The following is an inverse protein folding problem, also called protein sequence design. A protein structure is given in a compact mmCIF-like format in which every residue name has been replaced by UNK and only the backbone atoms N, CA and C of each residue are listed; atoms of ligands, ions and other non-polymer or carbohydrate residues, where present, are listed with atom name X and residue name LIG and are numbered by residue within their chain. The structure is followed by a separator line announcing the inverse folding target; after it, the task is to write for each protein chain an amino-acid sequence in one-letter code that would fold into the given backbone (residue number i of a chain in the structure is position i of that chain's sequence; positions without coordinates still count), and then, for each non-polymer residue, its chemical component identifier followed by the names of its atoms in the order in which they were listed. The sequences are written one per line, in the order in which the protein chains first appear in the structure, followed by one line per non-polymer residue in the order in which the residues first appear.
data_IF_889540871631
#
_entry.id   IF_889540871631
#
_cell.length_a   1.000
_cell.length_b   1.000
_cell.length_c   1.000
_cell.angle_alpha   90.00
_cell.angle_beta   90.00
_cell.angle_gamma   90.00
#
_symmetry.space_group_name_H-M   'P 1'
#
loop_
_entity.id
_entity.type
_entity.pdbx_description
1 polymer ?
#
# COMPACT_ATOMS: atom_id res chain seq x y z
N UNK A 1 -2.60 22.60 -32.05
CA UNK A 1 -3.35 21.77 -32.97
C UNK A 1 -4.21 22.23 -32.84
N UNK A 2 -4.93 22.51 -34.15
CA UNK A 2 -6.56 22.81 -34.44
C UNK A 2 -6.98 21.74 -35.22
N UNK A 3 -7.93 20.94 -34.09
CA UNK A 3 -8.38 19.34 -34.59
C UNK A 3 -9.38 19.41 -35.93
N UNK A 4 -10.03 21.02 -36.19
CA UNK A 4 -10.67 21.34 -37.51
C UNK A 4 -9.82 20.65 -38.60
N UNK A 5 -8.53 21.06 -38.46
CA UNK A 5 -7.87 20.38 -39.93
C UNK A 5 -8.01 18.98 -40.02
N UNK A 6 -8.09 18.10 -39.01
CA UNK A 6 -8.67 16.94 -39.34
C UNK A 6 -10.00 16.44 -39.27
N UNK A 7 -10.83 17.02 -38.61
CA UNK A 7 -12.20 16.41 -38.58
C UNK A 7 -12.49 17.58 -38.42
N UNK A 8 -12.97 18.40 -39.88
CA UNK A 8 -13.56 19.65 -39.60
C UNK A 8 -15.42 19.77 -39.52
N UNK A 9 -15.96 18.52 -39.66
CA UNK A 9 -17.53 18.78 -39.69
C UNK A 9 -17.32 17.86 -38.21
N UNK A 10 -17.12 17.68 -37.87
CA UNK A 10 -17.56 16.97 -36.27
C UNK A 10 -17.49 18.62 -35.52
N UNK A 11 -15.98 19.04 -35.59
CA UNK A 11 -15.74 20.41 -34.55
C UNK A 11 -16.58 21.54 -35.02
N UNK A 12 -16.84 21.32 -36.45
CA UNK A 12 -18.30 22.30 -36.67
C UNK A 12 -19.87 22.11 -36.15
N UNK A 13 -19.86 21.09 -35.90
CA UNK A 13 -21.05 20.67 -34.85
C UNK A 13 -20.88 20.76 -33.47
N UNK A 14 -19.65 20.26 -32.78
CA UNK A 14 -19.39 20.57 -31.38
C UNK A 14 -19.57 22.50 -30.79
N UNK A 15 -18.72 23.34 -31.93
CA UNK A 15 -19.45 24.43 -31.92
C UNK A 15 -20.22 25.21 -31.92
N UNK A 16 -21.16 24.55 -32.34
CA UNK A 16 -22.96 24.83 -33.15
C UNK A 16 -23.81 24.05 -31.24
N UNK A 17 -22.97 22.82 -30.90
CA UNK A 17 -23.57 22.62 -29.50
C UNK A 17 -23.24 23.46 -28.32
N UNK A 18 -24.35 23.25 -27.40
CA UNK A 18 -25.02 24.09 -26.56
C UNK A 18 -23.98 23.38 -25.64
N UNK A 19 -23.24 24.50 -24.63
CA UNK A 19 -21.69 23.82 -23.27
C UNK A 19 -23.29 23.13 -22.51
N UNK A 20 -22.77 21.91 -21.55
CA UNK A 20 -23.25 21.52 -20.54
C UNK A 20 -23.95 22.39 -19.51
N UNK A 21 -23.10 23.38 -19.24
CA UNK A 21 -23.69 24.79 -17.92
C UNK A 21 -24.97 25.40 -18.95
N UNK A 22 -24.85 25.70 -20.18
CA UNK A 22 -26.05 26.79 -21.11
C UNK A 22 -27.02 25.76 -20.94
N UNK A 23 -26.97 24.36 -21.23
CA UNK A 23 -28.43 23.09 -21.39
C UNK A 23 -28.81 23.06 -19.81
N UNK A 24 -28.11 23.00 -18.83
CA UNK A 24 -28.62 22.94 -17.79
C UNK A 24 -29.20 24.25 -16.96
N UNK A 25 -28.47 25.12 -17.10
CA UNK A 25 -28.88 26.96 -17.06
C UNK A 25 -30.52 26.52 -17.73
N UNK A 26 -30.72 26.45 -19.01
CA UNK A 26 -32.07 26.59 -19.55
C UNK A 26 -33.21 25.79 -18.85
N UNK A 27 -32.43 24.56 -18.45
CA UNK A 27 -33.41 23.04 -17.51
C UNK A 27 -33.97 24.16 -16.51
N UNK A 28 -33.04 24.33 -15.22
CA UNK A 28 -33.22 25.02 -14.58
C UNK A 28 -34.51 26.33 -14.43
N UNK A 29 -34.13 27.01 -15.76
CA UNK A 29 -35.10 28.20 -15.82
C UNK A 29 -36.28 27.95 -16.33
N UNK A 30 -36.62 26.76 -16.93
CA UNK A 30 -37.82 26.16 -17.19
C UNK A 30 -38.54 25.20 -16.29
N UNK A 31 -37.48 24.86 -15.05
CA UNK A 31 -38.42 24.43 -14.62
C UNK A 31 -39.03 25.29 -13.15
N UNK A 32 -38.60 26.86 -13.21
CA UNK A 32 -38.51 27.59 -12.61
C UNK A 32 -37.71 27.85 -10.74
N UNK A 33 -36.55 27.12 -11.44
CA UNK A 33 -35.73 26.69 -10.06
C UNK A 33 -34.50 27.85 -9.76
N UNK A 34 -34.45 28.12 -10.90
CA UNK A 34 -33.30 29.56 -11.10
C UNK A 34 -34.05 30.83 -11.66
N UNK A 35 -33.96 32.03 -11.80
CA UNK A 35 -34.37 32.97 -12.58
C UNK A 35 -33.23 33.25 -13.43
N UNK A 36 -33.35 34.36 -14.70
CA UNK A 36 -32.42 34.34 -15.48
C UNK A 36 -31.65 35.73 -14.88
N UNK A 37 -32.24 36.11 -14.02
CA UNK A 37 -31.61 37.32 -13.74
C UNK A 37 -30.05 37.03 -12.26
N UNK A 38 -30.78 35.90 -11.51
CA UNK A 38 -30.00 34.68 -11.09
C UNK A 38 -28.77 34.42 -11.41
N UNK A 39 -29.33 33.45 -12.82
CA UNK A 39 -28.11 33.48 -13.39
C UNK A 39 -26.66 33.67 -14.03
N UNK A 40 -27.53 35.34 -14.33
CA UNK A 40 -26.70 36.39 -14.88
C UNK A 40 -25.86 37.06 -13.53
N UNK A 41 -26.60 36.60 -12.36
CA UNK A 41 -25.59 37.40 -11.13
C UNK A 41 -24.42 36.20 -11.07
N UNK A 42 -24.63 34.99 -10.71
CA UNK A 42 -23.77 33.87 -10.18
C UNK A 42 -22.76 34.13 -11.61
N UNK A 43 -22.89 33.89 -12.77
CA UNK A 43 -21.66 34.26 -14.11
C UNK A 43 -20.92 35.77 -13.54
N UNK A 44 -21.97 36.50 -13.54
CA UNK A 44 -20.95 37.72 -12.99
C UNK A 44 -20.26 37.85 -11.74
N UNK A 45 -20.64 37.35 -10.55
CA UNK A 45 -20.24 37.32 -9.16
C UNK A 45 -18.63 36.09 -9.76
N UNK A 46 -18.74 35.09 -10.53
CA UNK A 46 -17.98 34.23 -10.64
C UNK A 46 -16.31 34.74 -11.73
N UNK A 47 -17.29 35.64 -12.77
CA UNK A 47 -16.34 35.93 -13.26
C UNK A 47 -15.47 37.14 -12.88
N UNK A 48 -16.12 37.71 -12.13
CA UNK A 48 -15.16 38.94 -10.89
C UNK A 48 -14.17 38.25 -10.10
N UNK A 49 -14.73 36.86 -9.35
CA UNK A 49 -13.94 35.98 -8.75
C UNK A 49 -12.54 35.82 -9.61
N UNK A 50 -12.77 35.00 -10.81
CA UNK A 50 -11.54 35.05 -12.00
C UNK A 50 -10.74 36.31 -11.90
N UNK A 51 -11.43 37.24 -12.32
CA UNK A 51 -10.50 38.27 -12.49
C UNK A 51 -9.82 39.13 -11.34
N UNK A 52 -10.11 38.69 -10.28
CA UNK A 52 -9.04 39.03 -8.55
C UNK A 52 -7.87 37.87 -8.91
N UNK A 53 -8.52 36.47 -8.95
CA UNK A 53 -7.21 35.67 -8.21
C UNK A 53 -6.48 36.01 -9.83
N UNK A 54 -6.78 36.25 -11.07
CA UNK A 54 -5.80 36.62 -12.19
C UNK A 54 -5.33 37.76 -11.77
N UNK A 55 -5.99 38.86 -11.43
CA UNK A 55 -4.86 40.14 -10.72
C UNK A 55 -3.78 39.59 -9.89
N UNK A 56 -4.03 38.81 -8.80
CA UNK A 56 -3.63 38.09 -7.80
C UNK A 56 -2.19 37.39 -8.59
N UNK A 57 -2.56 36.57 -9.36
CA UNK A 57 -1.64 35.78 -10.27
C UNK A 57 -0.03 36.46 -10.47
N UNK A 58 -0.32 37.67 -11.34
CA UNK A 58 0.64 38.60 -11.70
C UNK A 58 1.85 38.82 -10.36
N UNK A 59 1.17 39.10 -8.71
CA UNK A 59 2.31 39.02 -7.94
C UNK A 59 2.54 37.66 -6.74
N UNK A 60 2.22 37.19 -7.30
CA UNK A 60 2.60 35.51 -6.84
C UNK A 60 3.83 35.09 -7.16
N UNK A 61 4.11 34.61 -6.15
CA UNK A 61 5.74 34.38 -6.15
C UNK A 61 5.60 32.82 -5.18
N UNK A 62 5.61 32.06 -6.18
CA UNK A 62 5.93 30.48 -5.62
C UNK A 62 6.97 30.24 -4.73
N UNK A 63 6.19 29.52 -3.40
CA UNK A 63 7.26 29.44 -2.39
C UNK A 63 7.68 28.19 -2.90
N UNK A 64 9.48 27.96 -2.66
CA UNK A 64 10.03 26.63 -2.55
C UNK A 64 9.20 25.19 -2.24
N UNK A 65 8.63 25.60 -1.71
CA UNK A 65 7.91 24.00 -0.83
C UNK A 65 6.32 24.22 -0.89
N UNK A 66 5.63 24.57 -2.12
CA UNK A 66 4.33 24.36 -2.35
C UNK A 66 3.83 23.42 -2.38
N UNK A 67 5.09 22.12 -3.17
CA UNK A 67 4.02 21.41 -3.51
C UNK A 67 4.38 20.20 -2.04
N UNK A 68 5.16 20.64 -0.43
CA UNK A 68 4.71 19.86 0.58
C UNK A 68 3.93 20.60 1.07
N UNK A 69 2.83 21.12 0.75
CA UNK A 69 1.89 22.03 1.49
C UNK A 69 0.69 20.90 1.98
N UNK A 70 -0.46 21.58 2.34
CA UNK A 70 -1.86 20.78 2.93
C UNK A 70 -1.62 19.83 3.52
N UNK A 71 -1.93 18.19 2.94
CA UNK A 71 -1.68 17.08 3.65
C UNK A 71 0.05 16.86 3.79
N UNK A 72 0.67 16.96 2.66
CA UNK A 72 2.13 16.89 2.94
C UNK A 72 2.97 17.62 4.31
N UNK A 73 2.52 18.76 4.67
CA UNK A 73 3.02 19.23 5.71
C UNK A 73 3.73 18.86 6.38
N UNK A 74 5.37 19.05 6.73
CA UNK A 74 5.82 17.82 7.62
C UNK A 74 6.49 17.01 6.78
N UNK A 75 6.44 16.49 6.19
CA UNK A 75 7.35 15.80 4.82
C UNK A 75 8.16 16.60 4.45
N UNK A 76 9.45 16.11 3.86
CA UNK A 76 10.50 16.42 3.07
C UNK A 76 11.00 15.18 1.76
N UNK A 77 11.94 15.93 1.41
CA UNK A 77 13.03 14.86 0.49
C UNK A 77 13.80 14.14 1.23
N UNK A 78 13.85 12.83 0.66
CA UNK A 78 14.60 11.94 1.47
C UNK A 78 15.98 12.29 1.60
N UNK A 79 16.54 12.71 2.74
CA UNK A 79 17.96 13.13 3.43
C UNK A 79 18.87 11.27 3.60
N UNK A 80 20.48 11.47 3.32
CA UNK A 80 20.58 10.35 3.60
C UNK A 80 21.07 9.72 5.09
N UNK A 81 20.59 10.01 5.72
CA UNK A 81 20.62 10.06 7.31
C UNK A 81 19.06 9.42 7.51
N UNK A 82 17.83 9.59 7.57
CA UNK A 82 16.46 9.83 7.47
C UNK A 82 15.91 8.00 7.29
N UNK A 83 17.06 7.64 6.70
CA UNK A 83 16.37 6.24 6.21
C UNK A 83 15.71 5.04 6.41
N UNK A 84 15.80 4.67 8.00
CA UNK A 84 15.23 3.96 8.72
C UNK A 84 14.27 3.62 9.79
N UNK A 85 13.90 4.78 10.36
CA UNK A 85 12.21 5.02 10.52
C UNK A 85 12.51 4.13 12.07
N UNK A 86 11.46 5.10 12.87
CA UNK A 86 11.31 4.14 14.22
C UNK A 86 10.17 3.20 14.48
N UNK A 87 10.31 1.97 14.31
CA UNK A 87 9.22 1.54 13.39
C UNK A 87 8.89 0.32 14.63
N UNK A 88 9.17 -0.23 15.65
CA UNK A 88 9.15 -0.38 16.47
C UNK A 88 7.83 -0.35 17.47
N UNK A 89 7.59 -1.22 18.07
CA UNK A 89 6.21 -0.68 18.85
C UNK A 89 6.20 -1.23 20.31
N UNK A 90 5.76 -1.18 21.27
CA UNK A 90 6.10 -1.76 22.38
C UNK A 90 5.13 -2.91 23.12
N UNK A 91 5.64 -3.94 23.61
CA UNK A 91 5.37 -5.38 23.70
C UNK A 91 3.66 -5.25 24.31
N UNK A 92 3.14 -4.75 24.85
CA UNK A 92 2.22 -4.65 25.65
C UNK A 92 1.08 -4.12 24.98
N UNK A 93 1.39 -3.24 24.06
CA UNK A 93 0.66 -2.63 22.55
C UNK A 93 0.22 -3.40 22.24
N UNK A 94 1.07 -4.20 21.15
CA UNK A 94 1.54 -4.97 20.55
C UNK A 94 -0.01 -6.60 20.62
N UNK A 95 0.88 -6.82 21.94
CA UNK A 95 -0.54 -7.73 22.28
C UNK A 95 -1.78 -7.35 22.49
N UNK A 96 -2.21 -6.30 23.08
CA UNK A 96 -3.76 -5.97 23.38
C UNK A 96 -4.23 -5.90 22.08
N UNK A 97 -3.74 -5.49 20.76
CA UNK A 97 -3.44 -4.79 19.48
C UNK A 97 -3.41 -6.87 18.69
N UNK A 98 -3.10 -7.81 19.18
CA UNK A 98 -3.59 -8.69 18.99
C UNK A 98 -4.84 -9.56 19.33
N UNK A 99 -5.05 -9.11 20.20
CA UNK A 99 -6.18 -9.33 21.22
C UNK A 99 -7.53 -8.64 20.59
N UNK A 100 -7.24 -7.75 20.35
CA UNK A 100 -8.65 -6.80 19.86
C UNK A 100 -8.99 -7.22 18.32
N UNK A 101 -7.90 -7.57 17.41
CA UNK A 101 -8.10 -7.79 15.90
C UNK A 101 -8.37 -9.32 15.90
N UNK A 102 -8.12 -9.98 16.84
CA UNK A 102 -8.20 -11.50 16.74
C UNK A 102 -9.96 -11.90 17.50
N UNK A 103 -10.51 -11.48 17.94
CA UNK A 103 -11.46 -11.67 18.68
C UNK A 103 -12.98 -11.06 17.83
N UNK A 104 -13.70 -12.10 17.56
CA UNK A 104 -14.64 -12.36 17.22
C UNK A 104 -15.71 -11.86 17.58
N UNK A 105 -17.30 -10.94 17.04
CA UNK A 105 -18.49 -10.79 17.96
C UNK A 105 -18.86 -12.04 18.18
N UNK A 106 -19.30 -12.05 19.56
CA UNK A 106 -20.50 -13.31 19.76
C UNK A 106 -21.58 -13.85 18.70
N UNK A 107 -22.06 -12.68 18.70
CA UNK A 107 -23.11 -12.79 17.72
C UNK A 107 -22.68 -13.58 16.27
N UNK A 108 -21.36 -13.58 16.07
CA UNK A 108 -20.87 -13.69 14.60
C UNK A 108 -20.79 -15.34 13.98
N UNK A 109 -21.08 -15.87 13.37
CA UNK A 109 -20.74 -17.00 13.29
C UNK A 109 -19.92 -17.77 12.14
N UNK A 110 -18.52 -17.75 12.71
CA UNK A 110 -16.76 -17.51 11.95
C UNK A 110 -17.29 -18.91 11.57
N UNK A 111 -15.94 -19.28 10.20
CA UNK A 111 -16.20 -20.54 9.67
C UNK A 111 -15.41 -21.78 10.61
N UNK A 112 -15.16 -22.96 11.04
CA UNK A 112 -14.16 -23.46 12.14
C UNK A 112 -13.03 -23.21 11.74
N UNK A 113 -12.37 -23.39 10.68
CA UNK A 113 -10.94 -23.04 10.13
C UNK A 113 -10.76 -21.56 10.42
N UNK A 114 -11.36 -20.48 10.44
CA UNK A 114 -10.99 -19.26 10.45
C UNK A 114 -11.26 -19.23 11.71
N UNK A 115 -11.98 -19.53 12.71
CA UNK A 115 -11.91 -19.58 14.18
C UNK A 115 -10.57 -20.41 14.83
N UNK A 116 -9.99 -21.18 14.08
CA UNK A 116 -8.90 -21.73 14.69
C UNK A 116 -8.02 -20.80 14.03
N UNK A 117 -7.52 -20.55 12.90
CA UNK A 117 -6.47 -19.11 12.45
C UNK A 117 -6.58 -18.13 13.39
N UNK A 118 -7.65 -17.68 13.92
CA UNK A 118 -7.83 -16.88 14.58
C UNK A 118 -6.78 -16.90 16.41
N UNK A 119 -7.20 -18.02 16.77
CA UNK A 119 -7.07 -17.98 17.86
C UNK A 119 -5.71 -18.36 17.80
N UNK A 120 -4.88 -19.41 16.55
CA UNK A 120 -3.32 -19.79 16.76
C UNK A 120 -2.93 -18.48 16.28
N UNK A 121 -3.28 -17.88 15.74
CA UNK A 121 -2.66 -16.11 15.30
C UNK A 121 -2.31 -15.18 16.68
N UNK A 122 -3.52 -15.08 17.47
CA UNK A 122 -3.19 -14.64 19.31
C UNK A 122 -2.78 -14.63 19.88
N UNK A 123 -2.53 -16.30 19.99
CA UNK A 123 -1.82 -17.43 20.66
C UNK A 123 -0.31 -17.21 20.52
N UNK A 124 0.27 -17.23 19.31
CA UNK A 124 1.23 -17.27 18.75
C UNK A 124 1.96 -15.26 19.18
N UNK A 125 1.55 -14.81 18.89
CA UNK A 125 1.25 -13.31 19.59
C UNK A 125 1.89 -13.16 21.17
N UNK A 126 0.94 -13.99 22.07
CA UNK A 126 0.62 -14.03 23.82
C UNK A 126 1.71 -15.18 23.90
N UNK A 127 2.37 -15.98 23.10
CA UNK A 127 3.69 -16.43 23.45
C UNK A 127 4.97 -16.38 23.10
N UNK A 128 4.63 -15.38 22.11
CA UNK A 128 6.00 -14.42 21.71
C UNK A 128 6.46 -15.05 20.48
N UNK A 129 5.76 -16.45 20.03
CA UNK A 129 6.35 -17.13 18.79
C UNK A 129 5.77 -17.86 17.95
N UNK A 130 6.30 -18.37 16.64
CA UNK A 130 5.89 -18.39 15.90
C UNK A 130 4.44 -17.35 14.89
N UNK A 131 4.56 -15.96 15.05
CA UNK A 131 4.53 -15.13 14.25
C UNK A 131 4.94 -15.39 13.16
N UNK A 132 3.60 -15.68 12.29
CA UNK A 132 3.78 -15.75 10.69
C UNK A 132 3.56 -14.94 10.09
N UNK A 133 3.93 -14.51 8.86
CA UNK A 133 3.59 -13.87 7.88
C UNK A 133 2.40 -12.64 8.07
N UNK A 134 1.26 -13.56 7.98
CA UNK A 134 -0.04 -12.65 7.57
C UNK A 134 -0.27 -12.16 9.10
N UNK A 135 -0.01 -12.56 10.15
CA UNK A 135 -0.59 -12.26 11.45
C UNK A 135 0.97 -10.74 11.96
N UNK A 136 1.98 -10.39 11.15
CA UNK A 136 3.24 -9.71 11.39
C UNK A 136 2.55 -8.26 10.00
N UNK A 137 1.90 -9.12 8.85
CA UNK A 137 1.21 -7.86 8.45
C UNK A 137 -0.30 -7.16 8.64
N UNK A 138 -0.95 -8.08 9.47
CA UNK A 138 -2.27 -7.55 10.20
C UNK A 138 -1.83 -6.65 11.86
N UNK A 139 -0.38 -6.89 12.27
CA UNK A 139 -0.40 -6.40 13.39
C UNK A 139 0.13 -4.76 12.91
N UNK A 140 1.47 -5.00 11.74
CA UNK A 140 1.38 -3.59 11.41
C UNK A 140 0.75 -2.66 10.83
N UNK A 141 -0.35 -3.12 10.16
CA UNK A 141 -1.72 -2.49 9.84
C UNK A 141 -2.24 -1.92 11.42
N UNK A 142 -2.41 -2.57 12.09
CA UNK A 142 -3.27 -2.59 13.24
C UNK A 142 -2.66 -0.97 14.18
N UNK A 143 -1.46 -1.53 14.18
CA UNK A 143 -0.06 -0.79 15.18
C UNK A 143 -0.11 0.58 14.44
N UNK A 144 -0.59 0.93 13.02
CA UNK A 144 -0.35 2.05 12.65
C UNK A 144 -1.94 2.55 12.36
N UNK A 145 -3.04 1.52 12.52
CA UNK A 145 -4.43 2.27 12.62
C UNK A 145 -4.52 2.91 13.81
N UNK A 146 -3.61 2.18 14.82
CA UNK A 146 -3.48 2.62 16.55
C UNK A 146 -3.12 3.82 16.34
N UNK A 147 -1.84 4.11 15.45
CA UNK A 147 -1.27 5.92 15.44
C UNK A 147 -2.46 6.82 14.77
N UNK A 148 -2.76 6.14 13.87
CA UNK A 148 -3.64 7.51 14.01
C UNK A 148 -3.79 7.47 11.92
N UNK A 149 -2.61 6.73 11.56
CA UNK A 149 -2.28 6.39 9.82
C UNK A 149 -3.51 5.53 9.04
N UNK A 150 -3.90 5.87 7.94
CA UNK A 150 -4.42 5.43 7.12
C UNK A 150 -3.77 3.86 6.80
N UNK A 151 -4.98 2.67 6.30
CA UNK A 151 -4.67 1.57 5.79
C UNK A 151 -5.33 1.27 4.67
N UNK A 152 -4.98 1.38 3.15
CA UNK A 152 -5.88 0.71 2.15
C UNK A 152 -5.14 -0.19 1.47
N UNK A 153 -5.70 -1.46 1.47
CA UNK A 153 -5.14 -1.85 0.53
C UNK A 153 -6.45 -2.61 -0.62
N UNK A 154 -6.20 -2.56 -1.82
CA UNK A 154 -6.67 -3.15 -2.66
C UNK A 154 -6.01 -3.96 -4.10
N UNK A 155 -6.61 -4.58 -4.65
CA UNK A 155 -6.38 -5.73 -5.66
C UNK A 155 -7.18 -6.83 -5.77
N UNK A 156 -7.25 -7.78 -6.52
CA UNK A 156 -7.51 -9.08 -6.72
C UNK A 156 -7.84 -10.07 -5.53
N UNK A 157 -8.75 -10.59 -5.15
CA UNK A 157 -8.80 -11.30 -3.72
C UNK A 157 -7.66 -10.96 -2.33
N UNK A 158 -7.24 -9.61 -2.42
CA UNK A 158 -7.23 -9.10 -0.94
C UNK A 158 -8.02 -9.41 0.71
N UNK A 159 -9.11 -9.12 0.48
CA UNK A 159 -9.97 -9.78 1.47
C UNK A 159 -9.33 -11.00 2.15
N UNK A 160 -8.95 -11.94 1.51
CA UNK A 160 -8.73 -13.51 1.71
C UNK A 160 -7.73 -13.88 1.99
N UNK A 161 -7.17 -13.10 0.54
CA UNK A 161 -5.77 -13.23 0.06
C UNK A 161 -5.84 -13.98 -0.74
N UNK A 162 -5.09 -14.49 -1.90
CA UNK A 162 -5.10 -15.01 -2.95
C UNK A 162 -4.47 -16.13 -2.36
N UNK A 163 -3.72 -17.00 -1.39
CA UNK A 163 -3.41 -17.87 -0.97
C UNK A 163 -4.02 -18.25 0.64
N UNK A 164 -5.09 -17.93 0.04
CA UNK A 164 -5.55 -17.93 1.81
C UNK A 164 -5.05 -18.11 3.31
N UNK A 165 -4.55 -16.82 3.13
CA UNK A 165 -3.69 -16.41 4.03
C UNK A 165 -3.91 -15.28 5.43
N UNK A 166 -4.77 -14.06 4.41
CA UNK A 166 -4.28 -12.84 4.86
C UNK A 166 -6.03 -12.80 5.61
N UNK A 167 -6.86 -13.40 5.37
CA UNK A 167 -8.54 -13.37 6.22
C UNK A 167 -8.91 -11.91 6.81
N UNK A 168 -8.51 -10.95 6.01
CA UNK A 168 -8.94 -9.79 6.86
C UNK A 168 -10.59 -9.74 6.53
N UNK A 169 -11.38 -10.21 5.69
CA UNK A 169 -12.56 -10.00 5.34
C UNK A 169 -13.39 -11.01 5.91
N UNK A 170 -14.20 -11.22 6.55
CA UNK A 170 -14.76 -12.43 7.29
C UNK A 170 -16.36 -12.34 6.43
N UNK A 171 -16.81 -13.71 6.38
CA UNK A 171 -18.40 -13.62 6.56
C UNK A 171 -18.97 -15.25 7.15
N UNK A 172 -19.94 -14.42 8.19
CA UNK A 172 -20.89 -14.91 8.82
C UNK A 172 -21.64 -16.33 8.10
N UNK A 173 -21.74 -17.79 8.36
CA UNK A 173 -21.82 -18.31 8.07
C UNK A 173 -23.32 -19.27 8.00
N UNK A 174 -24.11 -18.20 8.85
CA UNK A 174 -25.64 -17.76 8.51
C UNK A 174 -26.50 -16.82 7.71
N UNK A 175 -26.24 -15.59 7.92
CA UNK A 175 -26.44 -14.61 7.13
C UNK A 175 -25.43 -13.86 6.13
N UNK A 176 -24.42 -14.68 5.67
CA UNK A 176 -23.04 -13.51 5.02
C UNK A 176 -23.02 -12.32 5.41
N UNK A 177 -23.28 -11.85 6.57
CA UNK A 177 -22.20 -10.18 6.67
C UNK A 177 -20.76 -10.33 6.58
N UNK A 178 -20.79 -9.38 6.44
CA UNK A 178 -19.67 -9.18 6.66
C UNK A 178 -18.65 -8.37 7.39
N UNK A 179 -17.70 -9.23 8.24
CA UNK A 179 -17.01 -8.19 9.18
C UNK A 179 -15.35 -8.61 9.03
N UNK A 180 -14.94 -7.12 9.39
CA UNK A 180 -13.80 -6.87 9.45
C UNK A 180 -13.16 -6.07 10.47
N UNK A 181 -12.36 -7.14 11.40
CA UNK A 181 -11.93 -6.84 12.04
C UNK A 181 -10.87 -4.92 12.65
N UNK A 182 -9.92 -5.19 11.70
CA UNK A 182 -9.37 -4.05 11.55
C UNK A 182 -9.78 -2.71 11.07
N UNK A 183 -11.68 -2.97 11.30
CA UNK A 183 -12.12 -1.67 11.32
C UNK A 183 -12.50 -0.98 12.37
N UNK A 184 -12.51 -2.13 13.38
CA UNK A 184 -13.36 -1.46 14.33
C UNK A 184 -12.81 -2.26 15.91
N UNK A 185 -11.38 -2.30 15.85
CA UNK A 185 -10.75 -2.71 17.29
C UNK A 185 -10.95 -1.70 18.28
N UNK A 186 -10.75 -0.54 17.85
CA UNK A 186 -10.47 0.44 19.24
C UNK A 186 -11.52 1.27 18.99
N UNK A 187 -11.74 2.74 19.77
CA UNK A 187 -12.62 4.07 19.51
C UNK A 187 -11.96 4.50 18.20
N UNK A 188 -10.74 5.12 18.90
CA UNK A 188 -9.71 6.31 18.25
C UNK A 188 -8.86 5.34 16.85
N UNK A 189 -9.56 5.06 15.97
CA UNK A 189 -8.06 4.94 15.27
C UNK A 189 -8.16 5.00 13.76
N UNK A 190 -6.98 5.11 12.74
CA UNK A 190 -6.92 5.55 11.27
C UNK A 190 -7.69 4.56 10.75
N UNK A 191 -8.26 5.21 9.19
CA UNK A 191 -9.06 4.46 8.71
C UNK A 191 -8.73 2.94 8.20
N UNK A 192 -9.30 1.96 8.06
CA UNK A 192 -8.64 0.93 7.20
C UNK A 192 -9.82 0.48 6.17
N UNK A 193 -9.13 0.58 5.22
CA UNK A 193 -10.06 0.36 3.18
C UNK A 193 -9.50 -0.94 3.58
N UNK A 194 -10.23 -1.95 2.94
CA UNK A 194 -10.62 -3.21 1.92
C UNK A 194 -10.87 -3.67 1.01
N UNK A 195 -10.27 -3.29 -0.40
CA UNK A 195 -10.87 -3.50 -1.37
C UNK A 195 -10.67 -4.74 -2.48
N UNK A 196 -11.15 -5.32 -2.91
CA UNK A 196 -11.55 -6.46 -3.85
C UNK A 196 -11.62 -5.98 -5.60
N UNK A 197 -10.81 -5.53 -5.83
CA UNK A 197 -11.00 -4.68 -6.91
C UNK A 197 -11.22 -5.52 -8.69
N UNK A 198 -11.90 -5.28 -9.03
CA UNK A 198 -12.91 -5.71 -10.16
C UNK A 198 -12.06 -4.63 -11.57
N UNK A 199 -11.38 -3.89 -11.24
CA UNK A 199 -10.45 -3.32 -12.28
C UNK A 199 -9.07 -4.00 -12.82
N UNK A 200 -8.87 -3.38 -13.92
CA UNK A 200 -7.22 -4.26 -14.85
C UNK A 200 -6.22 -3.55 -13.99
N UNK A 201 -5.33 -4.59 -13.93
CA UNK A 201 -4.27 -4.11 -12.84
C UNK A 201 -3.48 -2.44 -13.52
N UNK A 202 -3.95 -2.14 -15.04
CA UNK A 202 -3.46 -0.65 -15.15
C UNK A 202 -4.62 0.05 -14.16
N UNK A 203 -5.89 -0.15 -14.35
CA UNK A 203 -7.03 0.70 -13.79
C UNK A 203 -6.78 0.77 -12.02
N UNK A 204 -6.34 -0.11 -11.75
CA UNK A 204 -6.31 -0.01 -9.84
C UNK A 204 -4.76 0.24 -9.40
N UNK A 205 -4.26 0.10 -10.39
CA UNK A 205 -2.84 0.62 -10.17
C UNK A 205 -2.51 2.05 -10.03
N UNK A 206 -3.15 2.89 -11.38
CA UNK A 206 -3.19 3.81 -11.45
C UNK A 206 -4.27 4.81 -10.37
N UNK A 207 -5.33 4.13 -10.31
CA UNK A 207 -6.40 4.98 -8.85
C UNK A 207 -5.15 5.00 -7.59
N UNK A 208 -4.60 4.13 -7.51
CA UNK A 208 -4.28 3.32 -5.95
C UNK A 208 -2.93 4.91 -5.70
N UNK A 209 -2.24 4.59 -7.16
CA UNK A 209 -1.21 5.68 -7.32
C UNK A 209 -1.37 7.17 -7.10
N UNK A 210 -2.44 7.68 -7.57
CA UNK A 210 -3.22 8.76 -7.42
C UNK A 210 -3.52 8.81 -5.80
N UNK A 211 -4.15 8.22 -5.31
CA UNK A 211 -4.79 7.93 -3.80
C UNK A 211 -3.76 8.58 -3.60
N UNK A 212 -2.70 7.76 -3.35
CA UNK A 212 -0.79 7.63 -2.23
C UNK A 212 0.11 9.09 -2.44
N UNK A 213 -1.00 9.90 -3.65
CA UNK A 213 -0.24 11.21 -3.92
C UNK A 213 -1.52 12.59 -3.05
N UNK A 214 -2.64 12.07 -2.83
CA UNK A 214 -3.50 12.92 -2.20
C UNK A 214 -3.32 12.53 -0.94
N UNK A 215 -3.44 11.68 0.29
CA UNK A 215 -3.18 10.90 1.46
C UNK A 215 -2.10 10.37 1.22
N UNK A 216 -0.97 11.34 1.86
CA UNK A 216 0.35 10.49 2.41
C UNK A 216 0.20 10.05 3.88
N UNK A 217 -0.48 10.34 4.52
CA UNK A 217 -0.77 9.58 6.05
C UNK A 217 -1.72 8.07 5.81
N UNK A 218 -1.72 7.81 4.61
CA UNK A 218 -2.25 6.70 4.72
C UNK A 218 -1.23 5.73 3.82
N UNK A 219 -1.11 4.28 4.50
CA UNK A 219 -0.27 3.34 3.82
C UNK A 219 -1.03 2.78 2.62
N UNK A 220 -0.91 3.47 1.76
CA UNK A 220 -1.35 2.60 0.19
C UNK A 220 -0.67 1.56 -0.31
N UNK A 221 -1.49 0.24 -0.47
CA UNK A 221 -1.28 -1.12 -0.91
C UNK A 221 -1.82 -1.10 -2.00
N UNK A 222 -1.39 -1.87 -3.37
CA UNK A 222 -1.81 -2.97 -4.26
C UNK A 222 -0.85 -4.44 -3.92
N UNK A 223 -2.05 -5.25 -3.73
CA UNK A 223 -1.49 -6.86 -4.19
C UNK A 223 -2.15 -7.18 -5.30
N UNK A 224 -0.46 -7.52 -6.04
CA UNK A 224 -1.17 -8.16 -7.46
C UNK A 224 -1.62 -9.96 -7.19
N UNK A 225 -2.66 -10.28 -7.86
CA UNK A 225 -3.01 -11.71 -7.69
C UNK A 225 -1.86 -12.75 -7.33
N UNK A 226 -0.93 -12.51 -8.67
CA UNK A 226 0.40 -13.07 -8.79
C UNK A 226 1.16 -11.54 -9.42
N UNK A 227 2.48 -11.70 -8.34
CA UNK A 227 3.42 -10.48 -9.12
C UNK A 227 3.63 -10.04 -10.51
N UNK A 228 3.61 -11.53 -11.21
CA UNK A 228 3.89 -11.17 -12.70
C UNK A 228 2.63 -10.44 -13.31
N UNK A 229 1.38 -10.50 -12.52
CA UNK A 229 0.56 -9.43 -13.51
C UNK A 229 0.75 -8.09 -13.33
N UNK A 230 1.75 -7.82 -12.65
CA UNK A 230 2.02 -6.35 -12.50
C UNK A 230 2.59 -5.94 -14.55
N UNK A 231 3.09 -6.39 -15.03
CA UNK A 231 3.23 -6.28 -16.41
C UNK A 231 1.70 -5.64 -16.93
N UNK A 232 0.75 -5.98 -16.86
CA UNK A 232 -0.58 -4.86 -17.27
C UNK A 232 -0.45 -3.97 -16.70
N UNK A 233 -0.23 -3.39 -15.46
CA UNK A 233 0.27 -1.81 -15.49
C UNK A 233 1.51 -1.51 -15.93
N UNK A 234 2.26 -1.95 -16.73
CA UNK A 234 3.98 -1.46 -16.87
C UNK A 234 3.68 0.11 -17.21
N UNK A 235 2.76 0.61 -18.20
CA UNK A 235 2.71 2.17 -18.06
C UNK A 235 2.75 2.75 -17.00
N UNK A 236 2.22 2.46 -16.05
CA UNK A 236 1.40 3.28 -14.72
C UNK A 236 3.08 2.68 -13.84
N UNK A 237 3.30 1.80 -13.76
CA UNK A 237 4.86 1.53 -13.21
C UNK A 237 5.78 2.25 -13.99
N UNK A 238 6.44 2.46 -15.59
CA UNK A 238 7.10 3.00 -15.72
C UNK A 238 7.18 4.95 -16.39
N UNK A 239 5.78 5.13 -16.16
CA UNK A 239 5.78 6.67 -16.61
C UNK A 239 4.62 7.04 -15.38
N UNK A 240 4.74 6.78 -13.90
CA UNK A 240 4.03 7.34 -12.91
C UNK A 240 5.04 7.13 -11.65
N UNK A 241 4.53 5.70 -11.62
CA UNK A 241 5.54 5.52 -9.97
C UNK A 241 7.09 5.35 -9.91
N UNK A 242 7.75 5.09 -11.24
CA UNK A 242 9.34 5.16 -10.94
C UNK A 242 9.79 6.65 -11.26
N UNK A 243 9.25 7.80 -12.07
CA UNK A 243 9.09 9.05 -12.65
C UNK A 243 8.81 9.71 -12.36
N UNK A 244 7.53 9.90 -11.53
CA UNK A 244 6.74 10.71 -11.10
C UNK A 244 6.99 12.00 -10.38
N UNK A 245 8.11 11.24 -9.00
CA UNK A 245 8.82 12.77 -8.46
C UNK A 245 9.42 13.34 -9.30
N UNK A 246 10.33 12.78 -10.32
CA UNK A 246 11.35 13.82 -11.03
C UNK A 246 10.71 14.30 -11.96
N UNK A 247 9.48 14.01 -12.47
CA UNK A 247 8.95 15.10 -13.87
C UNK A 247 8.11 15.62 -13.24
N UNK A 248 7.22 15.82 -11.92
CA UNK A 248 6.37 16.73 -11.34
C UNK A 248 6.34 16.77 -10.07
N UNK A 249 7.84 16.25 -9.03
CA UNK A 249 7.45 16.58 -7.84
C UNK A 249 6.53 16.48 -6.71
N UNK A 250 6.26 15.40 -7.48
CA UNK A 250 4.88 14.52 -6.64
C UNK A 250 5.66 13.22 -5.69
N UNK A 251 5.77 13.09 -4.78
CA UNK A 251 6.36 11.84 -3.98
C UNK A 251 5.21 10.82 -3.72
N UNK A 252 5.59 9.76 -3.73
CA UNK A 252 4.35 8.39 -3.70
C UNK A 252 4.67 7.90 -2.87
N UNK A 253 4.14 7.08 -1.73
CA UNK A 253 4.03 6.28 -0.49
C UNK A 253 3.48 4.49 -1.05
N UNK A 254 3.32 4.69 -2.37
CA UNK A 254 2.31 3.91 -2.65
C UNK A 254 2.91 1.88 -2.52
N UNK A 255 2.73 1.10 -2.37
CA UNK A 255 3.16 -0.18 -1.72
C UNK A 255 2.78 -1.04 -2.92
N UNK A 256 3.57 -1.83 -3.98
CA UNK A 256 3.03 -2.80 -4.31
C UNK A 256 3.54 -4.30 -3.69
N UNK A 257 2.70 -5.20 -3.46
CA UNK A 257 3.29 -6.14 -3.06
C UNK A 257 2.88 -7.35 -3.90
N UNK A 258 3.81 -8.04 -4.59
CA UNK A 258 3.98 -8.53 -5.45
C UNK A 258 4.47 -10.49 -4.93
N UNK A 259 3.39 -11.39 -4.92
CA UNK A 259 3.64 -12.49 -4.77
C UNK A 259 4.57 -13.50 -5.89
N UNK A 260 5.95 -13.96 -5.30
CA UNK A 260 7.23 -14.08 -6.32
C UNK A 260 7.54 -15.34 -5.83
N UNK A 261 8.02 -16.46 -6.54
CA UNK A 261 8.43 -17.67 -6.34
C UNK A 261 8.00 -18.65 -7.15
N UNK A 262 8.81 -19.45 -8.02
CA UNK A 262 8.80 -20.71 -8.88
C UNK A 262 8.26 -22.22 -7.81
N UNK A 263 6.73 -22.30 -8.08
CA UNK A 263 6.34 -23.15 -7.21
C UNK A 263 5.12 -24.28 -8.20
N UNK A 264 5.81 -23.90 -9.45
CA UNK A 264 4.90 -24.71 -10.03
C UNK A 264 3.40 -24.84 -10.65
N UNK A 265 3.30 -23.40 -10.64
CA UNK A 265 1.60 -22.94 -10.70
C UNK A 265 1.87 -22.72 -12.13
N UNK A 266 2.44 -22.60 -13.24
CA UNK A 266 2.14 -22.28 -14.73
C UNK A 266 3.31 -20.80 -14.74
N UNK A 267 4.00 -20.62 -15.98
CA UNK A 267 5.02 -19.29 -16.32
C UNK A 267 4.42 -17.88 -15.86
N UNK A 268 3.23 -17.87 -15.71
CA UNK A 268 2.62 -16.45 -15.73
C UNK A 268 2.14 -16.09 -14.02
N UNK A 269 2.35 -17.43 -13.40
CA UNK A 269 2.39 -17.14 -11.95
C UNK A 269 3.57 -17.58 -11.07
N UNK A 270 4.47 -17.30 -11.90
CA UNK A 270 6.21 -17.74 -10.80
C UNK A 270 6.74 -16.12 -10.25
N UNK A 271 6.86 -15.28 -12.05
CA UNK A 271 8.04 -14.04 -11.40
C UNK A 271 6.95 -12.76 -11.16
N UNK A 272 7.66 -12.10 -9.86
CA UNK A 272 6.97 -10.50 -10.21
C UNK A 272 8.44 -9.65 -10.58
N UNK A 273 8.67 -10.06 -11.61
CA UNK A 273 10.12 -9.66 -12.45
C UNK A 273 10.98 -8.61 -11.35
N UNK A 274 11.49 -8.84 -10.77
CA UNK A 274 12.51 -7.98 -9.61
C UNK A 274 13.39 -7.73 -10.58
N UNK A 275 13.93 -8.06 -11.57
CA UNK A 275 15.34 -8.10 -12.32
C UNK A 275 14.51 -6.49 -12.80
N UNK A 276 12.89 -6.28 -13.36
CA UNK A 276 12.60 -4.66 -13.89
C UNK A 276 12.69 -3.70 -13.37
N UNK A 277 12.26 -4.33 -11.58
CA UNK A 277 12.30 -3.08 -10.70
C UNK A 277 13.92 -2.89 -10.62
N UNK A 278 14.89 -3.55 -10.21
CA UNK A 278 16.12 -3.07 -10.38
C UNK A 278 16.56 -2.30 -11.02
N UNK A 279 16.17 -2.85 -12.21
CA UNK A 279 16.86 -2.44 -13.65
C UNK A 279 15.78 -0.38 -13.69
N UNK A 280 14.96 -0.24 -13.43
CA UNK A 280 14.47 0.88 -12.74
C UNK A 280 14.80 1.97 -11.66
N UNK A 281 15.50 1.13 -11.01
CA UNK A 281 16.05 2.18 -9.74
C UNK A 281 17.19 3.34 -10.37
N UNK A 282 16.84 4.52 -9.97
CA UNK A 282 17.89 5.31 -10.52
C UNK A 282 17.30 6.71 -9.20
N UNK A 283 18.23 7.49 -8.77
CA UNK A 283 18.44 8.47 -7.96
C UNK A 283 17.53 8.22 -7.24
N UNK A 284 17.64 7.09 -5.80
CA UNK A 284 16.43 6.63 -4.77
C UNK A 284 15.43 6.79 -5.45
N UNK A 285 14.72 6.97 -6.10
CA UNK A 285 13.54 7.06 -7.26
C UNK A 285 12.70 5.71 -6.48
N UNK A 286 13.16 4.51 -6.30
CA UNK A 286 11.93 3.35 -5.57
C UNK A 286 12.60 3.06 -4.75
N UNK A 287 12.16 1.94 -3.68
CA UNK A 287 12.90 1.10 -2.76
C UNK A 287 12.15 -0.66 -3.32
N UNK A 288 13.08 -1.55 -3.58
CA UNK A 288 12.95 -3.07 -4.11
C UNK A 288 13.30 -3.78 -2.75
N UNK A 289 12.22 -4.42 -2.40
CA UNK A 289 12.96 -5.91 -0.93
C UNK A 289 11.89 -6.79 -1.38
N UNK A 290 13.16 -7.55 -0.71
CA UNK A 290 12.51 -9.61 -0.95
C UNK A 290 12.59 -9.77 0.72
N UNK A 291 11.80 -9.50 1.60
CA UNK A 291 11.52 -9.78 3.18
C UNK A 291 12.34 -11.35 2.72
N UNK A 292 13.02 -11.44 3.80
CA UNK A 292 13.16 -13.31 4.95
C UNK A 292 11.85 -13.57 5.50
N UNK A 293 11.72 -12.92 6.47
CA UNK A 293 11.05 -12.79 7.80
C UNK A 293 10.02 -12.07 8.53
N UNK A 294 9.06 -12.33 8.56
CA UNK A 294 7.92 -11.79 8.96
C UNK A 294 8.12 -10.45 9.82
N UNK A 295 8.80 -10.22 11.01
CA UNK A 295 9.84 -9.30 11.65
C UNK A 295 10.11 -8.24 10.72
N UNK A 296 10.91 -8.54 9.74
CA UNK A 296 11.91 -7.75 8.73
C UNK A 296 10.19 -6.97 7.74
N UNK A 297 9.17 -7.54 7.16
CA UNK A 297 8.24 -7.01 6.74
C UNK A 297 7.05 -6.33 6.87
N UNK A 298 6.91 -6.96 8.79
CA UNK A 298 6.08 -5.97 9.77
C UNK A 298 6.78 -4.22 9.62
N UNK A 299 8.29 -4.76 9.56
CA UNK A 299 8.81 -2.97 9.37
C UNK A 299 9.01 -2.38 8.46
N UNK A 300 8.92 -3.26 7.45
CA UNK A 300 8.91 -2.74 5.89
C UNK A 300 7.99 -1.35 5.79
N UNK A 301 6.59 -2.44 6.21
CA UNK A 301 5.38 -1.68 6.04
C UNK A 301 5.33 -0.53 7.23
N UNK A 302 5.27 -0.22 8.09
CA UNK A 302 5.14 0.45 9.26
C UNK A 302 6.78 1.86 8.72
N UNK A 303 7.70 1.68 7.73
CA UNK A 303 8.85 2.44 7.93
C UNK A 303 8.28 3.00 6.43
N UNK A 304 7.14 2.97 5.67
CA UNK A 304 6.58 3.57 4.96
C UNK A 304 6.16 5.04 5.47
N UNK A 305 5.44 4.90 6.72
CA UNK A 305 4.72 6.52 7.45
C UNK A 305 5.80 6.58 8.09
N UNK A 306 6.50 5.71 8.85
CA UNK A 306 7.29 6.53 9.83
C UNK A 306 8.86 7.44 10.18
N UNK A 307 9.06 7.34 8.54
CA UNK A 307 9.73 8.60 7.69
C UNK A 307 9.21 9.71 7.42
N UNK A 308 9.69 11.11 7.19
CA UNK A 308 9.61 12.20 6.93
C UNK A 308 9.15 12.24 5.11
N UNK A 309 9.42 11.37 4.47
CA UNK A 309 9.71 11.43 3.11
C UNK A 309 8.86 10.25 2.50
N UNK A 310 8.40 10.06 1.56
CA UNK A 310 7.44 8.81 0.85
C UNK A 310 8.32 8.80 -0.36
N UNK A 311 8.31 7.03 -0.90
CA UNK A 311 9.10 6.88 -1.50
C UNK A 311 7.88 5.03 -2.13
N UNK A 312 7.92 5.06 -3.17
CA UNK A 312 7.59 3.79 -3.82
C UNK A 312 8.24 2.83 -3.07
N UNK A 313 7.25 1.47 -2.87
CA UNK A 313 8.05 0.34 -2.50
C UNK A 313 7.41 -0.72 -3.30
N UNK A 314 8.45 -1.71 -3.12
CA UNK A 314 8.03 -2.98 -4.29
C UNK A 314 8.17 -3.92 -3.37
N UNK A 315 7.93 -4.74 -2.58
CA UNK A 315 7.53 -5.89 -2.18
C UNK A 315 7.60 -7.40 -2.80
N UNK A 316 8.33 -8.38 -3.23
CA UNK A 316 8.43 -9.28 -3.30
C UNK A 316 7.74 -10.24 -1.97
N UNK A 317 6.50 -10.38 -2.52
CA UNK A 317 5.91 -11.33 -1.49
C UNK A 317 6.06 -12.88 -1.57
N UNK A 318 6.22 -13.69 -0.27
CA UNK A 318 5.92 -15.04 -0.20
C UNK A 318 4.53 -16.35 -0.75
N UNK A 319 5.11 -17.25 -1.44
CA UNK A 319 3.59 -17.49 -1.77
C UNK A 319 3.88 -19.21 -0.86
N UNK A 320 4.72 -20.09 -1.05
CA UNK A 320 4.52 -21.62 -0.14
C UNK A 320 5.48 -21.41 0.90
N UNK A 321 6.48 -20.29 1.27
CA UNK A 321 6.82 -20.03 2.76
C UNK A 321 5.65 -19.41 3.07
N UNK A 322 4.70 -18.70 2.87
CA UNK A 322 3.27 -18.62 4.18
C UNK A 322 3.06 -19.30 5.00
N UNK A 323 3.18 -20.86 4.93
CA UNK A 323 2.63 -21.60 5.80
C UNK A 323 4.12 -22.94 6.24
N UNK A 324 5.54 -22.26 5.76
CA UNK A 324 6.84 -22.63 6.27
C UNK A 324 7.05 -22.37 7.67
N UNK A 325 7.06 -23.38 8.29
CA UNK A 325 7.37 -23.48 9.72
C UNK A 325 8.41 -22.74 10.47
N UNK A 326 9.29 -22.72 9.67
CA UNK A 326 10.20 -21.53 9.99
C UNK A 326 10.35 -20.52 9.57
N UNK A 327 9.01 -19.85 8.64
CA UNK A 327 9.07 -18.65 8.31
C UNK A 327 8.41 -18.15 9.07
N UNK A 328 8.75 -18.17 10.31
CA UNK A 328 7.95 -17.00 11.54
C UNK A 328 8.86 -16.21 12.15
N UNK A 329 8.60 -15.19 13.28
CA UNK A 329 9.27 -14.25 13.74
C UNK A 329 9.05 -14.46 15.24
N UNK A 330 9.95 -13.97 16.21
CA UNK A 330 9.39 -14.19 17.48
C UNK A 330 9.05 -12.33 18.08
N UNK A 331 8.32 -12.37 19.17
CA UNK A 331 7.33 -11.11 19.37
C UNK A 331 9.04 -9.94 19.34
N UNK A 332 10.05 -10.22 19.49
CA UNK A 332 11.33 -9.40 19.65
C UNK A 332 11.59 -8.75 18.69
N UNK A 333 11.32 -9.28 17.22
CA UNK A 333 11.64 -8.82 16.17
C UNK A 333 10.53 -8.08 15.95
N UNK A 334 10.12 -7.53 16.75
CA UNK A 334 8.57 -5.99 16.40
C UNK A 334 8.55 -5.10 17.34
N UNK A 335 9.36 -5.43 18.90
CA UNK A 335 9.38 -4.66 19.50
C UNK A 335 10.74 -3.77 20.17
N UNK A 336 10.77 -2.80 21.03
CA UNK A 336 11.82 -2.11 20.93
C UNK A 336 13.32 -2.81 20.96
N UNK A 337 14.15 -1.60 20.52
CA UNK A 337 15.40 -2.40 19.90
C UNK A 337 15.18 -2.91 18.65
N UNK A 338 14.35 -3.42 17.96
CA UNK A 338 14.17 -4.10 16.34
C UNK A 338 13.92 -2.75 15.28
N UNK A 339 14.11 -3.30 13.97
CA UNK A 339 14.34 -1.91 13.03
C UNK A 339 14.24 -3.11 11.68
N UNK A 340 13.73 -2.27 10.80
CA UNK A 340 13.94 -3.24 9.10
C UNK A 340 15.49 -3.14 9.16
N UNK A 341 15.92 -4.70 9.04
CA UNK A 341 17.31 -4.44 8.11
C UNK A 341 17.42 -5.08 6.91
N UNK A 342 18.38 -4.89 6.47
CA UNK A 342 18.26 -4.81 5.08
C UNK A 342 19.40 -6.01 4.79
N UNK A 343 20.58 -6.76 5.51
CA UNK A 343 21.19 -7.44 5.67
C UNK A 343 20.58 -8.23 7.09
N UNK A 344 20.66 -9.56 6.98
CA UNK A 344 20.12 -10.34 7.67
C UNK A 344 21.77 -11.24 8.51
N UNK A 345 22.15 -11.20 9.61
CA UNK A 345 23.14 -11.97 9.84
C UNK A 345 22.70 -13.58 10.13
N UNK A 346 23.28 -14.36 9.76
CA UNK A 346 22.91 -15.58 10.21
C UNK A 346 23.21 -15.32 12.02
N UNK A 347 22.57 -16.36 12.86
CA UNK A 347 21.88 -16.78 14.03
C UNK A 347 23.49 -17.50 14.93
N UNK A 348 24.70 -17.94 14.19
CA UNK A 348 25.52 -18.82 13.97
C UNK A 348 26.25 -18.22 15.64
N UNK A 349 26.42 -19.12 16.65
CA UNK A 349 27.35 -18.86 17.67
C UNK A 349 28.61 -18.64 17.51
N UNK A 350 28.86 -17.41 18.15
CA UNK A 350 30.55 -16.79 18.00
C UNK A 350 31.65 -17.34 17.97
N UNK A 351 31.26 -18.70 18.78
CA UNK A 351 32.26 -19.40 18.73
C UNK A 351 32.57 -20.60 17.51
N UNK A 352 31.58 -20.29 16.09
CA UNK A 352 31.58 -21.31 15.30
C UNK A 352 32.19 -20.07 14.12
N UNK A 353 32.42 -18.48 14.46
CA UNK A 353 32.55 -18.02 13.61
C UNK A 353 34.26 -18.07 12.72
N UNK A 354 35.00 -19.17 13.62
CA UNK A 354 36.59 -18.90 13.22
C UNK A 354 36.25 -20.34 12.14
N UNK A 355 35.50 -21.13 12.41
CA UNK A 355 35.36 -22.74 11.43
C UNK A 355 34.49 -22.59 9.94
N UNK A 356 33.80 -20.83 9.77
CA UNK A 356 33.10 -20.54 8.17
C UNK A 356 34.35 -20.12 7.66
N UNK A 357 34.35 -21.10 6.84
CA UNK A 357 34.70 -21.12 4.79
C UNK A 357 34.21 -20.72 3.91
N UNK A 358 32.65 -20.33 4.31
CA UNK A 358 31.72 -20.12 2.84
C UNK A 358 30.58 -19.42 3.74
N UNK A 359 30.49 -18.38 3.03
CA UNK A 359 29.07 -17.39 3.36
C UNK A 359 28.48 -17.54 1.98
N UNK A 360 27.00 -17.56 2.22
CA UNK A 360 25.99 -17.48 1.16
C UNK A 360 25.25 -16.21 1.31
N UNK A 361 25.02 -15.43 0.28
CA UNK A 361 24.07 -14.00 0.14
C UNK A 361 22.95 -14.85 -0.75
N UNK A 362 21.48 -14.54 0.34
CA UNK A 362 20.51 -14.91 -0.35
C UNK A 362 19.30 -14.30 0.59
N UNK A 363 18.66 -14.19 -0.75
CA UNK A 363 17.38 -12.99 0.11
C UNK A 363 15.79 -14.00 -0.43
N UNK A 364 14.63 -14.16 0.30
CA UNK A 364 13.63 -14.81 0.44
C UNK A 364 13.41 -15.89 0.51
N UNK A 365 12.59 -17.09 -0.02
CA UNK A 365 12.63 -18.22 0.05
C UNK A 365 13.73 -19.28 0.12
N UNK A 366 14.72 -18.77 -1.05
CA UNK A 366 15.93 -19.50 -0.91
C UNK A 366 16.48 -19.81 0.16
N UNK A 367 16.55 -18.64 1.40
CA UNK A 367 16.61 -18.56 2.32
C UNK A 367 16.64 -20.07 3.00
N UNK A 368 15.37 -20.03 3.40
CA UNK A 368 14.79 -21.50 3.95
C UNK A 368 15.41 -22.97 3.60
N UNK A 369 15.48 -22.64 2.21
CA UNK A 369 15.72 -24.04 1.49
C UNK A 369 16.93 -24.62 1.59
N UNK A 370 17.90 -23.61 1.65
CA UNK A 370 19.19 -23.52 2.11
C UNK A 370 19.87 -24.05 3.49
N UNK A 371 18.85 -23.22 4.39
CA UNK A 371 18.99 -23.48 5.74
C UNK A 371 18.81 -24.82 6.00
N UNK A 372 17.50 -25.65 5.25
CA UNK A 372 17.07 -26.94 5.67
C UNK A 372 18.31 -27.81 5.03
N UNK A 373 18.76 -27.50 4.14
CA UNK A 373 19.62 -28.66 3.77
C UNK A 373 21.03 -28.59 4.09
N UNK A 374 21.52 -27.59 4.74
CA UNK A 374 22.79 -27.48 5.64
C UNK A 374 22.41 -27.69 6.69
N UNK A 375 21.10 -28.07 7.60
CA UNK A 375 20.72 -29.13 8.51
C UNK A 375 20.87 -30.26 8.52
N UNK A 376 19.74 -30.48 7.09
CA UNK A 376 20.11 -32.25 6.82
C UNK A 376 21.97 -32.49 6.76
N UNK A 377 22.59 -31.73 6.89
CA UNK A 377 23.78 -32.23 5.87
C UNK A 377 24.83 -32.13 7.55
N UNK A 378 24.67 -31.91 8.18
CA UNK A 378 25.34 -31.78 9.86
C UNK A 378 25.90 -30.47 9.82
#
# INVERSE_FOLDING_TARGET
DLPEFTQPLMYKKIKEHNSTLKIYEKKLIEENILSTEDSKKFENEYKNFLDSEFSLSKTYKSNKADWLEGSWKGLSTASFDARRGKTAVEKNDLISISVAIHKLPEEFTAHKRIKKIYNDRSVSVLNGVGIDWATAEALAFASLLSEGFGVRLSGQDVGRGTFSQRHAVLYDQVNEERFVPLRHFQDQQGLFEIVDSFLSEYGVLGFEYGYSQVDPKTLVLWEGQFGDFANNAQTIIDQFITTGERKWLRMSGLTLLLPHGHEGQGPEHTSGRVERFLQMCAEDNIQVINCTSPGNYFHALRRQLHRDFRKPLIIMTPKSTLRHKKNTSKIEDFINGSSFHRVMNDQLDQSSKDKINRVLLCSGKIYFEIHDQIESLG
#
